data_IF_253957895926
#
_entry.id   IF_253957895926
#
_cell.length_a   1.000
_cell.length_b   1.000
_cell.length_c   1.000
_cell.angle_alpha   90.00
_cell.angle_beta   90.00
_cell.angle_gamma   90.00
#
_symmetry.space_group_name_H-M   'P 1'
#
loop_
_entity.id
_entity.type
_entity.pdbx_description
1 polymer ?
#
# COMPACT_ATOMS: atom_id res chain seq x y z
N UNK A 1 -7.75 25.13 2.88
CA UNK A 1 -8.30 23.90 3.19
C UNK A 1 -9.71 24.23 4.56
N UNK A 2 -10.78 24.39 3.89
CA UNK A 2 -11.92 24.99 5.18
C UNK A 2 -12.09 23.57 5.53
N UNK A 3 -12.15 23.65 6.91
CA UNK A 3 -13.42 22.50 7.22
C UNK A 3 -14.77 22.25 6.85
N UNK A 4 -15.29 23.11 5.99
CA UNK A 4 -16.79 23.01 5.61
C UNK A 4 -17.07 22.55 4.41
N UNK A 5 -16.22 21.62 3.94
CA UNK A 5 -16.32 20.65 2.83
C UNK A 5 -16.51 21.62 1.18
N UNK A 6 -15.93 22.88 1.30
CA UNK A 6 -15.57 23.49 0.73
C UNK A 6 -13.83 23.99 -0.28
N UNK A 7 -13.83 22.73 -0.43
CA UNK A 7 -12.52 22.82 -0.95
C UNK A 7 -12.51 22.89 -2.66
N UNK A 8 -11.58 23.61 -3.09
CA UNK A 8 -11.81 24.44 -4.42
C UNK A 8 -10.28 24.08 -5.21
N UNK A 9 -9.89 23.78 -6.32
CA UNK A 9 -8.96 22.66 -6.39
C UNK A 9 -8.63 24.22 -7.64
N UNK A 10 -7.34 24.52 -8.15
CA UNK A 10 -6.60 24.98 -9.15
C UNK A 10 -6.00 24.74 -9.63
N UNK A 11 -5.52 25.28 -10.80
CA UNK A 11 -4.09 24.82 -11.90
C UNK A 11 -3.42 26.39 -12.06
N UNK A 12 -2.15 26.63 -11.58
CA UNK A 12 -1.86 28.01 -11.65
C UNK A 12 -0.34 27.78 -13.08
N UNK A 13 -0.64 28.54 -13.65
CA UNK A 13 0.58 28.99 -14.48
C UNK A 13 1.47 30.45 -14.11
N UNK A 14 2.68 30.04 -14.15
CA UNK A 14 3.62 30.84 -13.87
C UNK A 14 4.58 31.26 -14.64
N UNK A 15 5.24 32.65 -14.76
CA UNK A 15 6.27 32.81 -15.37
C UNK A 15 7.38 33.15 -14.79
N UNK A 16 8.52 33.51 -15.43
CA UNK A 16 9.94 33.04 -14.36
C UNK A 16 10.16 33.62 -13.36
N UNK A 17 9.10 35.10 -12.74
CA UNK A 17 9.03 35.83 -11.99
C UNK A 17 7.72 35.53 -10.90
N UNK A 18 7.50 34.21 -10.76
CA UNK A 18 6.41 33.94 -10.02
C UNK A 18 5.10 34.46 -10.11
N UNK A 19 5.12 35.02 -11.19
CA UNK A 19 3.51 35.60 -11.66
C UNK A 19 2.27 34.77 -12.58
N UNK A 20 1.28 34.71 -11.66
CA UNK A 20 0.16 34.18 -12.17
C UNK A 20 0.31 34.49 -14.10
N UNK A 21 0.14 33.99 -14.73
CA UNK A 21 0.00 33.96 -16.34
C UNK A 21 -1.12 33.12 -16.77
N UNK A 22 -1.50 32.51 -16.36
CA UNK A 22 -2.93 31.64 -16.94
C UNK A 22 -3.27 30.53 -15.70
N UNK A 23 -4.63 30.53 -15.72
CA UNK A 23 -5.35 29.72 -14.57
C UNK A 23 -6.18 29.02 -15.11
N UNK A 24 -6.62 27.57 -14.18
CA UNK A 24 -7.69 26.68 -14.11
C UNK A 24 -8.02 27.17 -13.20
N UNK A 25 -9.68 27.59 -12.68
CA UNK A 25 -10.33 27.54 -11.54
C UNK A 25 -11.43 26.49 -11.10
N UNK A 26 -11.60 26.67 -9.89
CA UNK A 26 -13.31 25.81 -9.70
C UNK A 26 -12.81 24.37 -9.84
N UNK A 27 -11.91 23.11 -10.48
CA UNK A 27 -12.30 22.18 -11.29
C UNK A 27 -12.80 21.48 -9.97
N UNK A 28 -13.37 20.45 -9.54
CA UNK A 28 -14.53 19.24 -9.15
C UNK A 28 -14.18 20.43 -7.89
N UNK A 29 -15.23 20.97 -7.58
CA UNK A 29 -15.70 21.52 -6.30
C UNK A 29 -15.95 21.20 -5.30
N UNK A 30 -15.34 20.98 -4.24
CA UNK A 30 -15.65 19.88 -2.94
C UNK A 30 -15.18 18.55 -3.17
N UNK A 31 -13.97 18.16 -3.65
CA UNK A 31 -13.10 17.05 -4.03
C UNK A 31 -11.78 17.91 -3.10
N UNK A 32 -10.70 16.82 -3.30
CA UNK A 32 -9.68 17.36 -2.91
C UNK A 32 -8.77 16.53 -3.91
N UNK A 33 -7.66 16.91 -4.53
CA UNK A 33 -6.54 16.54 -5.59
C UNK A 33 -5.55 15.29 -4.60
N UNK A 34 -5.39 14.28 -5.31
CA UNK A 34 -4.83 12.95 -4.87
C UNK A 34 -4.00 12.84 -5.92
N UNK A 35 -3.52 13.75 -7.09
CA UNK A 35 -2.50 13.29 -8.44
C UNK A 35 -2.59 14.64 -9.35
N UNK A 36 -0.99 14.48 -9.53
CA UNK A 36 -0.96 15.44 -10.32
C UNK A 36 0.33 15.00 -11.78
N UNK A 37 0.15 15.15 -12.81
CA UNK A 37 1.14 14.75 -13.44
C UNK A 37 1.01 15.48 -15.36
N UNK A 38 2.22 16.16 -15.62
CA UNK A 38 2.23 16.73 -16.46
C UNK A 38 2.97 15.98 -17.43
N UNK A 39 2.71 16.15 -18.63
CA UNK A 39 3.30 15.43 -20.15
C UNK A 39 3.23 16.44 -21.07
N UNK A 40 4.21 16.84 -21.82
CA UNK A 40 4.45 18.25 -22.69
C UNK A 40 3.54 19.39 -22.87
N UNK A 41 2.25 19.48 -23.38
CA UNK A 41 1.22 20.59 -23.46
C UNK A 41 0.28 19.92 -22.41
N UNK A 42 0.49 18.91 -21.69
CA UNK A 42 -0.74 18.16 -21.21
C UNK A 42 -0.73 17.84 -19.75
N UNK A 43 -1.70 18.89 -18.76
CA UNK A 43 -2.01 18.45 -17.20
C UNK A 43 -2.64 17.11 -17.36
N UNK A 44 -2.60 16.00 -16.05
CA UNK A 44 -3.47 15.13 -15.81
C UNK A 44 -3.97 15.91 -14.07
N UNK A 45 -5.00 15.81 -13.90
CA UNK A 45 -4.92 15.86 -12.41
C UNK A 45 -6.15 14.81 -11.84
N UNK A 46 -6.23 14.19 -10.97
CA UNK A 46 -6.91 13.33 -10.53
C UNK A 46 -7.61 14.44 -8.66
N UNK A 47 -8.94 14.37 -9.10
CA UNK A 47 -9.61 14.25 -7.53
C UNK A 47 -10.38 13.29 -7.23
N UNK A 48 -11.11 13.61 -5.81
CA UNK A 48 -11.36 12.55 -5.13
C UNK A 48 -12.60 13.17 -4.46
N UNK A 49 -13.98 12.80 -4.42
CA UNK A 49 -14.81 12.58 -3.38
C UNK A 49 -15.71 11.48 -3.08
N UNK A 50 -16.04 10.65 -4.29
CA UNK A 50 -16.33 9.16 -4.45
C UNK A 50 -16.10 8.73 -5.48
N UNK A 51 -16.09 9.15 -6.39
CA UNK A 51 -15.92 9.13 -7.88
C UNK A 51 -15.03 10.04 -8.56
N UNK A 52 -13.92 9.34 -9.12
CA UNK A 52 -12.72 10.51 -9.45
C UNK A 52 -13.19 10.78 -10.92
N UNK A 53 -13.16 12.06 -11.06
CA UNK A 53 -12.63 12.57 -12.21
C UNK A 53 -11.24 12.51 -12.31
N UNK A 54 -10.44 11.89 -13.55
CA UNK A 54 -9.25 12.04 -14.04
C UNK A 54 -9.46 13.25 -15.40
N UNK A 55 -9.25 14.27 -14.84
CA UNK A 55 -9.22 15.75 -16.10
C UNK A 55 -7.78 15.55 -17.02
N UNK A 56 -8.02 16.06 -17.78
CA UNK A 56 -7.00 16.42 -19.21
C UNK A 56 -7.37 17.76 -19.13
N UNK A 57 -5.92 18.32 -19.22
CA UNK A 57 -5.56 19.97 -18.91
C UNK A 57 -5.04 19.96 -20.34
N UNK A 58 -5.23 21.12 -21.19
CA UNK A 58 -4.75 21.60 -22.26
C UNK A 58 -3.53 22.77 -21.33
N UNK A 59 -2.65 22.89 -21.34
CA UNK A 59 -1.46 23.84 -20.72
C UNK A 59 -0.14 24.52 -22.49
N UNK A 60 -0.71 23.76 -23.47
CA UNK A 60 -0.06 24.58 -24.55
C UNK A 60 -0.32 25.67 -24.93
N UNK A 61 -0.95 26.90 -24.28
CA UNK A 61 -0.84 28.27 -24.40
C UNK A 61 -1.10 28.26 -22.40
N UNK A 62 0.08 29.08 -22.02
CA UNK A 62 -0.08 29.13 -21.04
C UNK A 62 -0.57 30.24 -20.41
N UNK A 63 -1.09 31.23 -20.85
CA UNK A 63 -2.26 31.81 -21.13
C UNK A 63 -3.28 31.43 -20.47
N UNK A 64 -4.00 30.74 -21.51
CA UNK A 64 -5.16 30.45 -21.63
C UNK A 64 -5.29 28.82 -21.47
N UNK A 65 -4.97 28.62 -19.99
CA UNK A 65 -5.40 26.96 -20.00
C UNK A 65 -6.78 26.47 -19.76
N UNK A 66 -6.85 25.18 -20.22
CA UNK A 66 -8.16 24.81 -20.50
C UNK A 66 -8.24 23.31 -20.31
N UNK A 67 -9.39 22.64 -19.79
CA UNK A 67 -10.07 21.28 -19.61
C UNK A 67 -10.27 21.11 -20.47
N UNK A 68 -9.99 19.80 -21.33
CA UNK A 68 -10.13 19.32 -22.80
C UNK A 68 -11.36 18.57 -22.36
N UNK A 69 -11.21 17.30 -21.42
CA UNK A 69 -12.26 16.26 -20.92
C UNK A 69 -11.81 15.68 -19.52
N UNK A 70 -12.78 14.77 -19.03
CA UNK A 70 -12.56 14.08 -17.91
C UNK A 70 -13.18 12.55 -18.07
N UNK A 71 -12.19 11.58 -17.32
CA UNK A 71 -13.06 10.09 -17.20
C UNK A 71 -13.48 10.29 -15.58
N UNK A 72 -14.38 9.82 -15.66
CA UNK A 72 -15.04 9.51 -13.98
C UNK A 72 -14.58 7.80 -13.86
N UNK A 73 -14.18 7.65 -12.86
CA UNK A 73 -13.75 6.20 -12.35
C UNK A 73 -14.10 5.87 -11.41
N UNK A 74 -14.03 4.54 -10.88
CA UNK A 74 -14.35 3.90 -9.58
C UNK A 74 -12.49 3.81 -8.87
N UNK A 75 -12.76 4.36 -7.78
CA UNK A 75 -11.50 4.54 -6.57
C UNK A 75 -10.88 5.66 -7.16
N UNK A 76 -9.45 6.05 -6.86
CA UNK A 76 -8.64 7.08 -7.30
C UNK A 76 -7.33 6.65 -7.43
N UNK A 77 -6.16 7.58 -7.92
CA UNK A 77 -5.05 7.17 -8.26
C UNK A 77 -4.35 8.24 -7.71
N UNK A 78 -3.88 7.79 -6.45
CA UNK A 78 -2.80 8.52 -5.80
C UNK A 78 -1.27 9.44 -6.47
N UNK A 79 -1.08 8.13 -7.14
CA UNK A 79 0.12 8.74 -7.99
C UNK A 79 -0.15 8.01 -9.49
N UNK A 80 0.36 9.11 -10.76
CA UNK A 80 0.14 9.01 -11.69
C UNK A 80 1.62 8.67 -12.84
N UNK A 81 2.09 7.49 -13.21
CA UNK A 81 2.78 7.65 -14.40
C UNK A 81 2.59 7.53 -15.51
N UNK A 82 3.37 7.87 -16.44
CA UNK A 82 3.38 8.34 -18.01
C UNK A 82 4.01 6.89 -18.27
N UNK A 83 2.96 6.11 -19.13
CA UNK A 83 3.00 4.70 -19.86
C UNK A 83 3.91 5.46 -21.55
N UNK A 84 3.15 6.41 -22.06
CA UNK A 84 3.57 6.98 -23.33
C UNK A 84 2.93 8.27 -23.22
N UNK A 85 2.95 8.55 -24.71
CA UNK A 85 2.66 10.17 -25.04
C UNK A 85 0.48 9.65 -25.27
N UNK A 86 0.15 8.58 -25.30
CA UNK A 86 -1.21 8.37 -24.96
C UNK A 86 -1.88 7.61 -23.74
N UNK A 87 -0.66 6.76 -22.90
CA UNK A 87 -1.32 6.48 -21.90
C UNK A 87 -0.72 6.79 -20.61
N UNK A 88 -1.65 6.58 -19.82
CA UNK A 88 -1.32 6.83 -17.86
C UNK A 88 -1.36 5.90 -17.17
N UNK A 89 -0.70 5.36 -16.35
CA UNK A 89 -0.94 4.48 -15.43
C UNK A 89 -1.11 4.99 -13.95
N UNK A 90 -2.56 4.75 -13.64
CA UNK A 90 -2.38 5.33 -12.40
C UNK A 90 -2.72 4.16 -11.62
N UNK A 91 -2.11 4.30 -10.04
CA UNK A 91 -2.07 3.54 -8.84
C UNK A 91 -2.54 4.40 -7.71
N UNK A 92 -3.44 3.35 -7.38
CA UNK A 92 -4.37 3.64 -6.38
C UNK A 92 -5.10 2.91 -5.44
N UNK A 93 -6.33 3.03 -5.17
CA UNK A 93 -7.08 2.59 -4.39
C UNK A 93 -8.47 2.34 -5.20
N UNK A 94 -9.31 1.09 -5.17
CA UNK A 94 -10.28 0.82 -5.69
C UNK A 94 -11.65 1.26 -3.91
N UNK A 95 -12.81 1.77 -5.02
CA UNK A 95 -13.91 2.28 -3.73
C UNK A 95 -14.99 1.19 -4.01
N UNK A 96 -15.92 0.87 -2.75
CA UNK A 96 -17.86 -0.07 -3.36
C UNK A 96 -18.07 0.71 -2.13
N UNK A 97 -19.37 0.27 -2.00
CA UNK A 97 -20.51 0.71 -1.39
C UNK A 97 -20.54 2.37 -0.65
N UNK A 98 -20.82 2.25 0.23
CA UNK A 98 -21.22 3.94 0.78
C UNK A 98 -22.31 4.25 0.19
N UNK A 99 -22.59 5.70 0.69
CA UNK A 99 -23.79 6.82 0.30
C UNK A 99 -23.38 7.69 -0.80
N UNK A 100 -24.28 8.63 -1.08
CA UNK A 100 -23.92 10.02 -1.70
C UNK A 100 -22.49 10.75 -1.42
N UNK A 101 -21.96 10.25 -0.30
CA UNK A 101 -20.72 11.55 -0.12
C UNK A 101 -19.50 10.28 0.65
N UNK A 102 -19.88 9.02 0.60
CA UNK A 102 -18.71 8.32 1.22
C UNK A 102 -19.09 7.05 0.76
N UNK A 103 -17.61 6.40 0.04
CA UNK A 103 -17.21 5.02 -0.55
C UNK A 103 -16.21 4.59 0.55
N UNK A 104 -16.04 2.85 0.14
CA UNK A 104 -15.43 1.96 0.73
C UNK A 104 -14.04 1.70 0.26
N UNK A 105 -12.54 2.51 0.82
CA UNK A 105 -11.45 1.74 0.27
C UNK A 105 -11.33 0.59 0.52
N UNK A 106 -11.57 -0.14 -1.38
CA UNK A 106 -10.68 -1.69 -1.35
C UNK A 106 -9.34 -1.66 -1.22
N UNK A 107 -9.04 -2.98 -2.38
CA UNK A 107 -7.68 -3.16 -2.55
C UNK A 107 -6.90 -2.22 -3.38
N UNK A 108 -5.71 -2.31 -3.77
CA UNK A 108 -4.60 -1.13 -4.14
C UNK A 108 -5.15 -1.58 -5.47
N UNK A 109 -5.36 -0.85 -6.24
CA UNK A 109 -5.98 -0.40 -7.94
C UNK A 109 -4.32 0.43 -8.93
N UNK A 110 -4.66 -0.40 -9.87
CA UNK A 110 -3.46 -0.30 -10.63
C UNK A 110 -4.53 -0.36 -12.02
N UNK A 111 -4.72 0.67 -12.80
CA UNK A 111 -5.16 1.05 -14.37
C UNK A 111 -4.56 1.97 -14.89
N UNK A 112 -4.53 1.89 -15.80
CA UNK A 112 -3.88 2.17 -17.11
C UNK A 112 -5.36 2.91 -18.45
N UNK A 113 -5.04 4.39 -18.50
CA UNK A 113 -5.71 4.97 -19.62
C UNK A 113 -5.64 5.07 -20.23
N UNK A 114 -6.25 5.13 -21.43
CA UNK A 114 -6.26 5.98 -22.72
C UNK A 114 -6.56 7.24 -22.77
N UNK A 115 -5.76 8.02 -23.09
CA UNK A 115 -6.04 9.73 -23.20
C UNK A 115 -5.54 10.04 -24.75
N UNK A 116 -5.63 9.64 -25.72
CA UNK A 116 -5.46 9.83 -26.90
C UNK A 116 -6.53 10.33 -27.40
N UNK A 117 -7.68 9.99 -27.08
CA UNK A 117 -9.02 11.26 -27.11
C UNK A 117 -9.05 12.12 -26.01
N UNK A 118 -8.55 13.19 -25.79
CA UNK A 118 -8.51 13.80 -24.77
C UNK A 118 -9.37 14.57 -24.12
N UNK A 119 -10.98 14.37 -25.24
CA UNK A 119 -12.51 14.71 -24.44
C UNK A 119 -12.88 13.40 -24.09
N UNK A 120 -12.63 12.57 -24.61
CA UNK A 120 -13.30 11.13 -23.82
C UNK A 120 -12.16 10.20 -23.65
N UNK A 121 -11.25 10.04 -22.55
CA UNK A 121 -10.42 9.70 -22.34
C UNK A 121 -10.72 7.70 -21.51
N UNK A 122 -10.67 7.11 -21.47
CA UNK A 122 -11.32 5.59 -21.15
C UNK A 122 -10.30 4.72 -20.31
N UNK A 123 -10.67 3.71 -19.54
CA UNK A 123 -9.70 2.75 -18.82
C UNK A 123 -9.95 1.76 -19.50
N UNK A 124 -8.65 1.34 -20.10
CA UNK A 124 -9.01 0.02 -20.95
C UNK A 124 -7.80 -1.10 -20.18
N UNK A 125 -7.52 -0.91 -19.16
CA UNK A 125 -7.07 -1.94 -18.42
C UNK A 125 -7.27 -1.49 -17.04
N UNK A 126 -7.44 -2.41 -16.22
CA UNK A 126 -7.42 -2.48 -14.49
C UNK A 126 -6.87 -3.62 -13.99
N UNK A 127 -6.58 -3.82 -12.74
CA UNK A 127 -6.22 -4.77 -11.95
C UNK A 127 -6.36 -4.11 -10.61
N UNK A 128 -7.24 -5.14 -9.28
CA UNK A 128 -6.92 -5.11 -8.03
C UNK A 128 -6.47 -5.92 -7.34
N UNK A 129 -6.02 -5.24 -6.05
CA UNK A 129 -4.94 -6.02 -5.73
C UNK A 129 -5.47 -6.60 -4.18
N UNK A 130 -5.97 -7.31 -3.30
CA UNK A 130 -6.39 -7.56 -2.34
C UNK A 130 -7.83 -6.72 -1.78
N UNK A 131 -8.02 -7.26 -0.69
CA UNK A 131 -9.42 -6.51 -0.15
C UNK A 131 -8.76 -5.21 0.86
N UNK A 132 -10.25 -4.65 1.25
CA UNK A 132 -9.84 -3.60 1.89
C UNK A 132 -8.95 -3.48 3.03
N UNK A 133 -8.01 -2.89 3.36
CA UNK A 133 -7.11 -3.28 4.23
C UNK A 133 -5.66 -3.37 3.66
N UNK A 134 -5.73 -3.82 2.37
CA UNK A 134 -4.19 -3.98 1.29
C UNK A 134 -3.74 -2.42 1.02
N UNK A 135 -2.36 -2.11 1.16
CA UNK A 135 -2.01 -1.19 1.15
C UNK A 135 -0.84 -1.42 0.59
N UNK A 136 -0.05 -0.21 -0.26
CA UNK A 136 1.59 0.09 -0.90
C UNK A 136 1.98 1.34 -0.09
N UNK A 137 3.35 1.01 -0.54
CA UNK A 137 4.54 2.75 0.06
C UNK A 137 4.36 3.14 -1.34
N UNK A 138 4.05 3.08 -2.47
CA UNK A 138 3.38 3.72 -3.77
C UNK A 138 2.52 4.66 -3.69
N UNK A 139 1.35 4.60 -2.99
CA UNK A 139 0.75 5.01 -2.49
C UNK A 139 0.85 6.62 -1.80
N UNK A 140 1.93 6.58 -1.43
CA UNK A 140 2.82 7.93 -0.20
C UNK A 140 3.81 8.13 -0.74
N UNK A 141 4.91 7.48 -1.51
CA UNK A 141 6.08 7.67 -2.47
C UNK A 141 6.36 7.12 -3.72
N UNK A 142 6.09 7.95 -4.50
CA UNK A 142 6.39 7.34 -5.95
C UNK A 142 7.68 7.02 -5.89
N UNK A 143 8.92 7.29 -5.66
CA UNK A 143 10.25 6.31 -5.38
C UNK A 143 9.46 4.76 -5.01
N UNK A 144 8.55 4.25 -4.71
CA UNK A 144 8.52 3.30 -4.10
C UNK A 144 8.04 2.36 -5.52
N UNK A 145 7.91 2.88 -6.45
CA UNK A 145 7.17 2.82 -7.88
C UNK A 145 8.57 2.57 -8.92
N UNK A 146 8.85 1.26 -9.38
CA UNK A 146 9.63 0.88 -10.52
C UNK A 146 8.73 0.75 -11.72
N UNK A 147 8.90 1.08 -12.43
CA UNK A 147 8.46 1.22 -14.01
C UNK A 147 9.52 1.10 -15.22
N UNK A 148 9.25 0.15 -16.02
CA UNK A 148 9.80 0.25 -17.27
C UNK A 148 9.19 -0.49 -18.33
N UNK A 149 8.96 0.79 -19.58
CA UNK A 149 8.16 0.04 -20.21
C UNK A 149 8.55 -0.92 -21.25
N UNK A 150 10.10 -0.91 -21.97
CA UNK A 150 10.44 -1.13 -22.66
C UNK A 150 10.61 -3.26 -22.12
N UNK A 151 10.71 -3.42 -20.87
CA UNK A 151 10.98 -4.75 -20.37
C UNK A 151 9.01 -5.02 -19.90
N UNK A 152 7.95 -4.19 -20.72
CA UNK A 152 6.91 -4.51 -19.55
C UNK A 152 6.66 -4.18 -17.85
N UNK A 153 7.77 -4.17 -17.18
CA UNK A 153 7.38 -4.45 -15.49
C UNK A 153 6.79 -2.98 -15.01
N UNK A 154 6.13 -3.69 -14.17
CA UNK A 154 5.65 -2.73 -13.10
C UNK A 154 6.28 -3.77 -11.95
N UNK A 155 6.79 -2.66 -10.78
CA UNK A 155 7.05 -3.30 -9.19
C UNK A 155 6.64 -2.41 -8.42
N UNK A 156 5.97 -2.61 -7.31
CA UNK A 156 5.34 -2.00 -6.33
C UNK A 156 5.52 -3.05 -4.97
N UNK A 157 5.83 -2.32 -3.77
CA UNK A 157 5.75 -3.15 -2.85
C UNK A 157 3.84 -2.50 -2.14
N UNK A 158 3.58 -4.32 -1.73
CA UNK A 158 2.59 -4.31 -1.37
C UNK A 158 2.95 -5.10 0.05
N UNK A 159 1.53 -4.91 0.79
CA UNK A 159 0.87 -5.06 2.30
C UNK A 159 -0.18 -5.68 1.60
N UNK A 160 -0.49 -7.45 1.66
CA UNK A 160 -1.83 -7.83 0.99
C UNK A 160 -3.00 -8.13 2.29
N UNK A 161 -3.92 -7.31 2.41
CA UNK A 161 -5.42 -7.92 3.17
C UNK A 161 -5.96 -8.11 2.30
N UNK A 162 -6.39 -9.76 2.78
CA UNK A 162 -7.69 -10.89 2.56
C UNK A 162 -8.71 -10.94 3.20
N UNK A 163 -10.01 -10.77 3.00
CA UNK A 163 -10.84 -11.14 3.98
C UNK A 163 -11.31 -12.70 3.99
N UNK A 164 -11.45 -12.89 5.30
CA UNK A 164 -11.93 -14.59 5.45
C UNK A 164 -13.52 -14.64 5.89
N UNK A 165 -13.74 -16.13 6.16
CA UNK A 165 -15.09 -15.90 6.92
C UNK A 165 -15.05 -15.46 8.16
N UNK A 166 -14.59 -14.44 8.94
CA UNK A 166 -14.60 -15.01 10.44
C UNK A 166 -14.24 -12.66 10.00
N UNK A 167 -14.54 -12.58 8.59
CA UNK A 167 -14.33 -11.30 8.61
C UNK A 167 -15.43 -9.89 9.24
N UNK A 168 -15.73 -9.08 9.78
CA UNK A 168 -16.44 -8.50 10.25
C UNK A 168 -16.94 -7.16 9.59
N UNK A 169 -18.22 -7.23 9.15
CA UNK A 169 -18.66 -6.01 8.39
C UNK A 169 -19.15 -5.05 9.47
N UNK A 170 -19.34 -3.76 9.39
CA UNK A 170 -19.98 -2.40 9.60
C UNK A 170 -21.48 -2.54 8.88
N UNK A 171 -22.70 -2.65 9.76
CA UNK A 171 -24.07 -2.38 9.25
C UNK A 171 -23.94 -3.91 8.66
N UNK A 172 -23.73 -5.00 8.67
CA UNK A 172 -24.00 -6.18 7.44
C UNK A 172 -23.21 -5.53 6.17
N UNK A 173 -22.84 -4.60 6.05
CA UNK A 173 -21.98 -3.81 5.00
C UNK A 173 -21.15 -4.82 4.40
N UNK A 174 -20.63 -5.65 3.32
CA UNK A 174 -19.70 -6.64 3.24
C UNK A 174 -18.19 -5.22 2.44
N UNK A 175 -18.83 -4.58 2.33
CA UNK A 175 -17.67 -3.76 1.75
C UNK A 175 -17.12 -2.54 2.48
N UNK A 176 -17.54 -2.76 4.16
CA UNK A 176 -16.84 -2.36 5.13
C UNK A 176 -15.87 -2.91 5.59
N UNK A 177 -15.99 -4.14 5.11
CA UNK A 177 -14.99 -5.03 6.04
C UNK A 177 -13.80 -5.22 5.67
N UNK A 178 -12.74 -4.82 6.79
CA UNK A 178 -11.26 -4.88 6.60
C UNK A 178 -10.84 -6.48 6.30
N UNK A 179 -9.94 -7.06 5.38
CA UNK A 179 -9.04 -7.81 5.52
C UNK A 179 -7.86 -8.05 6.24
N UNK A 180 -7.84 -9.78 6.76
CA UNK A 180 -6.91 -9.70 7.49
C UNK A 180 -5.28 -9.52 6.83
N UNK A 181 -3.89 -8.71 7.10
CA UNK A 181 -2.98 -8.88 6.33
C UNK A 181 -2.69 -10.16 6.20
N UNK A 182 -2.36 -10.05 5.51
CA UNK A 182 -1.73 -12.10 4.79
C UNK A 182 -0.50 -11.94 4.35
N UNK A 183 0.27 -10.96 3.53
CA UNK A 183 1.22 -11.25 2.85
C UNK A 183 1.82 -9.60 2.63
N UNK A 184 3.14 -9.52 2.62
CA UNK A 184 4.30 -8.61 2.53
C UNK A 184 5.39 -8.22 1.55
N UNK A 185 5.82 -7.82 0.68
CA UNK A 185 6.53 -7.64 -0.10
C UNK A 185 6.03 -7.02 -1.39
N UNK A 186 7.12 -7.51 -2.67
CA UNK A 186 6.99 -6.78 -3.68
C UNK A 186 6.30 -7.69 -4.81
N UNK A 187 5.33 -7.04 -5.48
CA UNK A 187 4.41 -7.52 -6.65
C UNK A 187 5.25 -6.99 -8.02
N UNK A 188 5.67 -7.80 -9.07
CA UNK A 188 6.14 -7.52 -9.84
C UNK A 188 5.15 -8.04 -11.46
N UNK A 189 4.76 -7.26 -11.70
CA UNK A 189 3.93 -6.98 -13.32
C UNK A 189 3.94 -6.99 -14.39
N UNK A 190 3.50 -7.76 -14.70
CA UNK A 190 3.77 -7.40 -16.34
C UNK A 190 2.44 -5.99 -16.59
N UNK A 191 3.08 -5.36 -17.42
CA UNK A 191 2.40 -4.37 -18.10
C UNK A 191 2.21 -3.51 -19.17
N UNK A 192 1.49 -3.97 -19.92
CA UNK A 192 1.24 -3.37 -21.65
C UNK A 192 -0.11 -2.97 -21.77
N UNK A 193 -0.48 -2.32 -23.17
CA UNK A 193 -1.65 -2.47 -23.23
C UNK A 193 -2.62 -3.61 -23.54
N UNK A 194 -2.27 -4.72 -23.57
CA UNK A 194 -3.02 -6.09 -23.90
C UNK A 194 -3.57 -6.25 -22.13
N UNK A 195 -2.62 -6.18 -21.51
CA UNK A 195 -2.75 -6.49 -20.20
C UNK A 195 -1.97 -6.10 -19.21
N UNK A 196 -2.73 -5.69 -17.84
CA UNK A 196 -1.62 -5.97 -16.61
C UNK A 196 -1.70 -7.50 -15.75
N UNK A 197 -0.58 -8.04 -15.28
CA UNK A 197 -1.05 -9.51 -14.97
C UNK A 197 0.59 -9.44 -14.00
N UNK A 198 0.03 -10.30 -13.14
CA UNK A 198 0.79 -10.97 -11.71
C UNK A 198 1.98 -11.82 -12.45
N UNK A 199 3.62 -11.46 -12.97
CA UNK A 199 4.64 -12.32 -13.06
C UNK A 199 5.38 -12.90 -11.47
N UNK A 200 5.18 -12.53 -10.71
CA UNK A 200 5.24 -12.60 -8.93
C UNK A 200 5.20 -11.70 -8.08
N UNK A 201 6.10 -12.65 -6.89
CA UNK A 201 6.05 -11.69 -5.55
C UNK A 201 7.56 -12.07 -4.99
N UNK A 202 7.97 -11.26 -4.49
CA UNK A 202 9.13 -11.28 -3.92
C UNK A 202 8.91 -10.69 -1.81
N UNK A 203 9.20 -11.46 -1.18
CA UNK A 203 9.41 -10.79 0.22
C UNK A 203 10.59 -10.88 1.23
N UNK A 204 10.86 -10.18 1.57
CA UNK A 204 11.50 -10.16 2.72
C UNK A 204 11.49 -10.80 4.14
N UNK A 205 10.32 -11.16 4.43
CA UNK A 205 9.85 -11.90 5.28
C UNK A 205 10.29 -13.30 4.98
N UNK A 206 10.87 -13.93 6.26
CA UNK A 206 11.20 -15.19 6.11
C UNK A 206 10.02 -15.91 7.14
N UNK A 207 9.68 -17.25 6.44
CA UNK A 207 8.73 -18.03 7.21
C UNK A 207 9.70 -18.63 8.39
N UNK A 208 9.22 -18.57 9.90
CA UNK A 208 9.63 -19.53 10.42
C UNK A 208 9.29 -20.70 10.97
N UNK A 209 10.21 -21.85 10.47
CA UNK A 209 9.98 -23.51 10.63
C UNK A 209 10.23 -23.82 11.59
N UNK A 210 10.75 -23.24 13.01
CA UNK A 210 11.23 -24.19 14.05
C UNK A 210 9.98 -24.49 14.62
N UNK A 211 10.56 -24.86 15.84
CA UNK A 211 9.28 -25.53 17.16
C UNK A 211 8.63 -23.86 17.90
N UNK A 212 7.26 -24.27 18.09
CA UNK A 212 6.32 -23.36 18.79
C UNK A 212 6.07 -23.48 20.43
N UNK A 213 6.39 -22.86 21.30
CA UNK A 213 5.66 -24.01 22.71
C UNK A 213 5.11 -22.75 23.27
N UNK A 214 3.69 -23.63 23.60
CA UNK A 214 2.89 -22.29 24.50
C UNK A 214 3.50 -22.59 25.77
N UNK A 215 3.00 -21.08 26.70
CA UNK A 215 3.44 -21.08 27.66
C UNK A 215 2.28 -21.37 28.59
N UNK A 216 2.62 -21.67 29.86
CA UNK A 216 1.57 -21.67 30.66
C UNK A 216 0.88 -20.76 31.48
N UNK A 217 -0.25 -20.69 31.84
CA UNK A 217 -1.22 -19.08 31.90
C UNK A 217 -0.47 -18.37 32.79
N UNK A 218 0.26 -19.19 33.47
CA UNK A 218 0.87 -18.13 35.02
C UNK A 218 2.37 -17.69 34.66
N UNK A 219 2.75 -18.21 34.08
CA UNK A 219 3.93 -17.06 33.66
C UNK A 219 4.37 -16.02 33.38
N UNK A 220 5.45 -15.58 33.67
CA UNK A 220 5.54 -14.10 33.71
C UNK A 220 6.44 -13.68 32.36
N UNK A 221 5.73 -12.33 31.96
CA UNK A 221 6.37 -12.11 30.66
C UNK A 221 7.90 -12.07 30.88
N UNK A 222 8.43 -12.19 29.58
CA UNK A 222 9.76 -12.30 30.29
C UNK A 222 10.40 -13.57 30.83
N UNK A 223 9.73 -14.05 30.92
CA UNK A 223 10.06 -15.81 31.66
C UNK A 223 11.10 -16.61 29.83
N UNK A 224 12.04 -17.45 30.61
CA UNK A 224 13.21 -17.71 29.61
C UNK A 224 12.77 -18.88 29.59
N UNK A 225 13.19 -19.89 28.74
CA UNK A 225 13.34 -21.50 28.55
C UNK A 225 14.47 -21.37 27.29
N UNK A 226 14.72 -22.94 27.85
CA UNK A 226 16.24 -23.27 26.87
C UNK A 226 15.75 -24.57 26.79
N UNK A 227 15.40 -24.59 25.23
CA UNK A 227 15.01 -25.86 24.45
C UNK A 227 16.28 -27.17 24.71
N UNK A 228 16.22 -28.61 24.39
CA UNK A 228 17.27 -29.35 24.37
C UNK A 228 18.26 -29.36 23.40
N UNK A 229 18.01 -28.36 22.54
CA UNK A 229 19.21 -27.79 21.59
C UNK A 229 20.08 -26.50 21.85
N UNK A 230 19.62 -26.14 23.16
CA UNK A 230 20.58 -24.63 24.30
C UNK A 230 19.77 -23.23 23.11
N UNK A 231 18.40 -23.07 22.41
CA UNK A 231 17.97 -22.42 21.93
C UNK A 231 17.38 -21.77 23.13
N UNK A 232 17.30 -20.58 23.53
CA UNK A 232 16.47 -19.50 24.85
C UNK A 232 15.59 -18.89 23.57
N UNK A 233 14.17 -19.22 24.63
CA UNK A 233 12.70 -18.91 24.45
C UNK A 233 12.64 -18.18 25.31
N UNK A 234 11.55 -16.61 24.87
CA UNK A 234 11.38 -15.84 25.57
C UNK A 234 9.78 -15.79 25.44
N UNK A 235 9.26 -15.70 26.86
CA UNK A 235 7.79 -15.36 26.82
C UNK A 235 7.26 -13.84 26.42
N UNK A 236 6.25 -14.14 25.39
CA UNK A 236 5.75 -12.64 24.88
C UNK A 236 4.28 -12.78 25.65
N UNK A 237 3.51 -11.61 25.14
CA UNK A 237 2.07 -11.12 25.07
C UNK A 237 1.58 -11.45 23.90
N UNK A 238 0.67 -11.46 23.29
CA UNK A 238 0.28 -10.69 22.24
C UNK A 238 -1.15 -10.04 22.65
N UNK A 239 -0.97 -9.16 22.10
CA UNK A 239 -2.16 -7.79 22.73
C UNK A 239 -2.80 -7.26 21.51
N UNK A 240 -4.16 -7.36 21.54
CA UNK A 240 -5.04 -6.67 20.46
C UNK A 240 -5.32 -5.20 21.05
N UNK A 241 -5.63 -4.39 20.29
CA UNK A 241 -7.06 -3.19 21.15
C UNK A 241 -8.19 -3.26 20.74
N UNK A 242 -8.76 -3.38 21.72
CA UNK A 242 -10.48 -3.57 22.25
C UNK A 242 -11.08 -2.55 21.86
N UNK A 243 -12.14 -2.01 20.81
CA UNK A 243 -12.60 -0.38 20.95
C UNK A 243 -13.84 -1.15 21.09
N UNK A 244 -14.21 -1.49 21.83
CA UNK A 244 -15.86 -2.39 22.03
C UNK A 244 -16.62 -0.94 23.27
N UNK A 245 -16.00 -0.13 23.82
CA UNK A 245 -16.94 0.27 24.83
C UNK A 245 -16.78 2.27 24.39
N UNK A 246 -17.42 2.89 24.38
CA UNK A 246 -17.27 4.37 24.19
C UNK A 246 -16.10 4.93 24.13
N UNK A 247 -15.90 4.90 22.42
CA UNK A 247 -14.38 5.86 22.39
C UNK A 247 -13.46 5.88 22.97
N UNK A 248 -13.10 4.68 23.67
CA UNK A 248 -11.98 4.53 24.31
C UNK A 248 -11.55 2.93 24.02
N UNK A 249 -10.62 2.60 23.68
CA UNK A 249 -9.81 1.37 23.08
C UNK A 249 -8.90 1.06 24.39
N UNK A 250 -8.95 -0.38 24.75
CA UNK A 250 -7.94 -1.08 25.59
C UNK A 250 -7.12 -2.39 24.99
N UNK A 251 -6.21 -2.01 25.48
CA UNK A 251 -5.38 -2.93 24.83
C UNK A 251 -5.55 -4.35 25.94
N UNK A 252 -5.86 -5.31 25.14
CA UNK A 252 -6.32 -6.56 26.10
C UNK A 252 -5.32 -7.63 25.46
N UNK A 253 -4.78 -8.82 26.31
CA UNK A 253 -4.11 -9.43 26.16
C UNK A 253 -5.02 -10.98 25.28
N UNK A 254 -4.69 -11.10 24.12
CA UNK A 254 -5.13 -12.16 23.00
C UNK A 254 -4.56 -13.63 23.24
N UNK A 255 -3.66 -13.71 23.62
CA UNK A 255 -2.55 -14.60 24.06
C UNK A 255 -1.18 -14.66 24.22
N UNK A 256 -0.86 -15.79 24.68
CA UNK A 256 0.84 -15.84 25.23
C UNK A 256 1.84 -16.86 24.59
N UNK A 257 3.09 -16.76 24.26
CA UNK A 257 3.66 -17.63 23.88
C UNK A 257 5.40 -17.67 23.67
N UNK A 258 6.00 -18.70 23.88
CA UNK A 258 7.82 -18.31 23.35
C UNK A 258 8.24 -17.81 22.20
N UNK A 259 8.99 -17.12 22.06
CA UNK A 259 10.06 -17.11 20.91
C UNK A 259 11.47 -17.26 20.97
N UNK A 260 12.26 -17.45 20.01
CA UNK A 260 13.47 -17.66 20.57
C UNK A 260 14.17 -16.42 19.17
N UNK A 261 13.36 -16.47 18.06
CA UNK A 261 13.93 -15.64 16.96
C UNK A 261 12.50 -14.85 16.12
N UNK A 262 12.91 -13.74 15.14
CA UNK A 262 11.50 -13.17 14.23
C UNK A 262 10.93 -14.40 14.07
N UNK A 263 9.64 -14.22 14.09
CA UNK A 263 8.86 -15.32 13.22
C UNK A 263 7.98 -14.46 12.02
N UNK A 264 7.96 -14.97 10.73
CA UNK A 264 7.21 -14.11 9.72
C UNK A 264 5.60 -14.73 9.55
N UNK A 265 4.99 -16.10 10.15
CA UNK A 265 3.87 -16.66 10.32
C UNK A 265 3.87 -17.57 11.14
N UNK A 266 2.96 -17.62 12.15
CA UNK A 266 2.56 -18.61 12.92
C UNK A 266 1.01 -18.97 13.20
N UNK A 267 0.67 -20.11 12.61
CA UNK A 267 -1.06 -20.39 13.09
C UNK A 267 -0.59 -21.27 14.28
N UNK A 268 -1.56 -20.46 15.48
CA UNK A 268 -1.70 -21.09 16.98
C UNK A 268 -3.29 -22.24 16.49
N UNK A 269 -3.81 -22.21 15.45
CA UNK A 269 -5.22 -22.85 15.24
C UNK A 269 -4.89 -24.66 15.74
N UNK A 270 -3.63 -24.93 15.46
CA UNK A 270 -3.11 -26.67 15.97
C UNK A 270 -2.67 -26.64 17.23
N UNK A 271 -2.75 -26.08 17.90
CA UNK A 271 -2.14 -26.27 19.16
C UNK A 271 -3.35 -26.57 20.01
N UNK A 272 -2.31 -27.85 20.67
CA UNK A 272 -3.48 -28.76 21.99
C UNK A 272 -3.63 -27.69 23.02
N UNK A 273 -4.67 -27.20 22.92
CA UNK A 273 -5.39 -26.21 23.72
C UNK A 273 -6.58 -25.04 23.17
N UNK A 274 -7.19 -25.27 21.84
CA UNK A 274 -7.82 -25.01 20.95
C UNK A 274 -7.83 -22.80 21.06
N UNK A 275 -6.47 -22.72 20.91
CA UNK A 275 -6.21 -20.58 20.77
C UNK A 275 -5.93 -20.82 19.42
N UNK A 276 -6.92 -20.40 18.64
CA UNK A 276 -6.54 -20.75 17.29
C UNK A 276 -6.19 -19.03 16.88
N UNK A 277 -4.86 -18.85 16.72
CA UNK A 277 -3.62 -17.44 16.92
C UNK A 277 -3.19 -17.22 15.68
N UNK A 278 -3.07 -16.39 14.83
CA UNK A 278 -2.10 -16.16 13.55
C UNK A 278 -1.67 -14.83 14.06
N UNK A 279 -0.44 -14.90 14.61
CA UNK A 279 1.01 -13.69 14.65
C UNK A 279 0.65 -13.32 13.37
N UNK A 280 0.28 -12.66 12.46
CA UNK A 280 0.41 -11.55 11.68
C UNK A 280 1.49 -11.08 11.74
N UNK A 281 3.00 -11.88 11.48
CA UNK A 281 4.22 -10.36 11.32
C UNK A 281 4.43 -10.08 10.29
N UNK A 282 3.19 -10.30 9.30
CA UNK A 282 3.62 -9.84 7.88
C UNK A 282 3.35 -8.09 7.72
N UNK A 283 3.18 -7.51 9.20
CA UNK A 283 3.57 -6.21 9.53
C UNK A 283 4.45 -6.22 9.83
N UNK A 284 6.07 -6.40 9.83
CA UNK A 284 7.14 -5.82 10.48
C UNK A 284 7.67 -5.01 9.59
N UNK A 285 7.60 -3.27 9.95
CA UNK A 285 7.97 -2.54 9.26
C UNK A 285 9.37 -2.70 8.76
N UNK A 286 10.18 -3.46 9.54
CA UNK A 286 11.81 -3.35 9.17
C UNK A 286 11.96 -3.94 8.00
N UNK A 287 11.01 -5.21 7.48
CA UNK A 287 11.37 -6.28 6.12
C UNK A 287 9.99 -4.97 5.30
N UNK A 288 9.60 -4.48 5.39
CA UNK A 288 9.02 -4.01 4.72
C UNK A 288 9.44 -3.49 3.35
N UNK A 289 9.75 -4.06 2.09
CA UNK A 289 10.38 -3.46 1.01
C UNK A 289 9.48 -1.68 1.18
N UNK A 290 10.65 -0.71 0.78
CA UNK A 290 10.94 0.29 0.44
C UNK A 290 10.95 0.79 -1.27
N UNK A 291 11.95 -0.31 -1.90
CA UNK A 291 12.77 0.20 -2.71
C UNK A 291 12.65 -0.51 -3.91
N UNK A 292 12.61 -0.89 -4.71
CA UNK A 292 12.72 -1.52 -6.54
C UNK A 292 13.84 -0.98 -7.48
N UNK A 293 14.97 -1.45 -7.51
CA UNK A 293 15.72 -1.29 -9.00
C UNK A 293 16.01 -2.17 -9.66
N UNK A 294 16.39 -2.31 -10.93
CA UNK A 294 17.14 -3.11 -11.67
C UNK A 294 18.12 -2.86 -12.26
N UNK A 295 19.19 -4.05 -12.43
CA UNK A 295 20.62 -3.93 -12.94
C UNK A 295 20.84 -4.68 -14.46
N UNK A 296 20.80 -4.86 -15.70
CA UNK A 296 20.39 -5.56 -16.38
C UNK A 296 19.44 -6.71 -16.48
N UNK A 297 19.62 -8.33 -15.96
CA UNK A 297 18.66 -8.92 -15.52
C UNK A 297 18.57 -9.33 -14.21
N UNK A 298 18.88 -8.05 -13.29
CA UNK A 298 18.80 -8.96 -11.94
C UNK A 298 17.97 -7.49 -11.37
N UNK A 299 16.53 -7.89 -10.33
CA UNK A 299 15.74 -7.00 -9.99
C UNK A 299 16.25 -6.93 -8.11
N UNK A 300 16.98 -5.93 -7.87
CA UNK A 300 16.87 -5.60 -6.44
C UNK A 300 15.55 -5.32 -5.93
N UNK A 301 15.28 -5.55 -4.67
CA UNK A 301 14.69 -5.13 -3.38
C UNK A 301 15.02 -4.58 -2.27
N UNK A 302 14.82 -3.62 -1.61
CA UNK A 302 15.22 -3.16 -0.66
C UNK A 302 14.20 -2.62 0.67
N UNK A 303 14.81 -3.25 1.78
CA UNK A 303 14.30 -2.86 3.03
C UNK A 303 15.20 -2.61 4.02
N UNK A 304 14.31 -1.94 5.16
CA UNK A 304 15.25 -1.31 6.27
C UNK A 304 16.88 -2.61 6.29
N UNK A 305 16.32 -4.00 6.69
CA UNK A 305 16.97 -4.87 7.37
C UNK A 305 17.68 -6.12 6.17
N UNK A 306 17.47 -5.49 4.39
CA UNK A 306 17.68 -6.50 3.89
C UNK A 306 17.72 -6.42 2.21
N UNK A 307 18.70 -6.18 1.66
CA UNK A 307 18.63 -6.01 0.01
C UNK A 307 18.76 -7.93 -0.63
N UNK A 308 17.64 -8.01 -1.38
CA UNK A 308 17.44 -9.68 -2.04
C UNK A 308 17.72 -8.81 -3.69
N UNK A 309 18.51 -9.57 -4.45
CA UNK A 309 18.73 -9.66 -5.79
C UNK A 309 18.12 -11.18 -6.61
N UNK A 310 17.36 -10.79 -7.35
CA UNK A 310 16.21 -11.70 -8.05
C UNK A 310 16.84 -11.95 -9.31
N UNK A 311 16.59 -13.03 -10.11
CA UNK A 311 16.20 -12.63 -11.34
C UNK A 311 15.35 -12.49 -11.87
N UNK A 312 15.18 -11.27 -13.16
CA UNK A 312 14.01 -10.99 -13.34
C UNK A 312 13.07 -12.14 -14.67
N UNK A 313 13.76 -12.70 -15.32
CA UNK A 313 13.05 -13.88 -16.03
C UNK A 313 12.06 -14.75 -15.04
N UNK A 314 12.57 -15.23 -13.94
CA UNK A 314 12.13 -15.98 -12.83
C UNK A 314 11.95 -15.96 -11.56
N UNK A 315 12.64 -14.66 -11.29
CA UNK A 315 12.10 -14.31 -9.90
C UNK A 315 12.94 -14.51 -8.79
N UNK A 316 13.68 -16.06 -9.54
CA UNK A 316 14.76 -16.90 -8.49
C UNK A 316 15.69 -15.78 -7.48
N UNK A 317 15.48 -16.27 -6.18
CA UNK A 317 16.77 -15.82 -5.82
C UNK A 317 18.19 -15.71 -5.97
N UNK A 318 18.99 -15.05 -6.20
CA UNK A 318 20.41 -14.92 -6.82
C UNK A 318 21.08 -14.65 -5.70
N UNK A 319 20.88 -13.65 -4.80
CA UNK A 319 21.76 -13.08 -3.52
C UNK A 319 20.35 -12.54 -2.73
N UNK A 320 21.46 -12.42 -1.67
CA UNK A 320 20.75 -11.34 -0.41
C UNK A 320 21.74 -10.93 0.55
N UNK A 321 21.27 -9.90 0.75
CA UNK A 321 22.36 -9.16 1.60
C UNK A 321 21.23 -8.68 2.87
N UNK A 322 22.01 -9.15 4.29
CA UNK A 322 21.38 -8.53 5.33
C UNK A 322 21.92 -7.26 6.37
N UNK A 323 21.58 -6.33 6.16
CA UNK A 323 21.61 -4.99 6.31
C UNK A 323 21.84 -5.13 8.25
N UNK A 324 22.52 -4.25 8.45
CA UNK A 324 22.60 -3.91 10.08
C UNK A 324 21.12 -3.09 10.50
N UNK A 325 20.43 -3.95 11.61
CA UNK A 325 19.22 -3.31 11.94
C UNK A 325 20.11 -1.81 12.64
N UNK A 326 19.27 -0.76 12.34
CA UNK A 326 19.23 0.88 13.08
C UNK A 326 18.85 0.09 14.52
N UNK A 327 19.84 0.91 15.51
CA UNK A 327 19.36 0.55 16.71
C UNK A 327 18.33 1.90 17.14
N UNK A 328 17.14 1.28 16.97
CA UNK A 328 15.76 2.28 17.47
C UNK A 328 16.35 3.33 18.70
N UNK A 329 16.91 4.00 18.71
CA UNK A 329 16.45 4.81 19.89
C UNK A 329 15.37 5.29 20.56
N UNK A 330 15.06 4.05 21.51
CA UNK A 330 13.86 4.20 22.08
C UNK A 330 13.86 5.75 23.02
N UNK A 331 13.08 6.76 22.27
CA UNK A 331 12.73 7.87 23.03
C UNK A 331 12.09 7.45 24.01
N UNK A 332 12.13 6.86 25.15
CA UNK A 332 11.49 6.55 26.08
C UNK A 332 11.23 8.36 27.01
N UNK A 333 10.34 8.63 26.72
CA UNK A 333 9.38 9.78 27.48
C UNK A 333 9.65 9.34 28.64
N UNK A 334 10.41 9.74 29.52
CA UNK A 334 10.03 9.84 30.90
C UNK A 334 8.58 10.78 31.26
N UNK A 335 8.13 10.42 31.28
CA UNK A 335 7.11 11.37 31.83
C UNK A 335 7.24 11.74 33.67
N UNK A 336 7.57 12.35 34.13
CA UNK A 336 8.00 12.89 35.19
C UNK A 336 6.57 13.00 35.84
N UNK A 337 6.08 12.64 37.27
CA UNK A 337 5.02 12.80 38.21
C UNK A 337 4.97 14.16 38.32
#
# INVERSE_FOLDING_TARGET
ESWNGNSLNHLYVLDKDLKIIGKVEDLAKGETIYSARFMGDRAYIVTFKKIDPLFVIDVSNPREPAVLGYLKISGYSDYLQLYDENHVIGIGKETRGGDENFAWYQGVKIALFDVSDVENPVEVRKIEIGDRGTDSEALSDHKAVLFDKARNLLVIPISLAEKNNQTQSWNNDPDSAYGTLVWQGAYVLNINLDEISLKGKITHNEKYTGPVYIAAKDEPIGATRTDSSGNVWTKFNIMHYDYSSYGYGQWKTSASGYENTIFDDYNIDNFPGGINYVRNQVSNYQTQIKRSLYMDNVLYTISNTKIKANSLSDLSELNKVELPAEQQRYYGGVFAE
#
